data_IF_772065589139
#
_entry.id   IF_772065589139
#
_cell.length_a   1.000
_cell.length_b   1.000
_cell.length_c   1.000
_cell.angle_alpha   90.00
_cell.angle_beta   90.00
_cell.angle_gamma   90.00
#
_symmetry.space_group_name_H-M   'P 1'
#
loop_
_entity.id
_entity.type
_entity.pdbx_description
1 polymer ?
#
# COMPACT_ATOMS: atom_id res chain seq x y z
N UNK A 1 -32.88 31.46 -23.27
CA UNK A 1 -31.87 31.86 -22.39
C UNK A 1 -30.92 31.30 -21.19
N UNK A 2 -32.16 31.80 -19.99
CA UNK A 2 -31.74 31.15 -18.58
C UNK A 2 -32.06 29.76 -18.37
N UNK A 3 -32.67 29.39 -19.03
CA UNK A 3 -32.61 27.46 -19.15
C UNK A 3 -31.78 26.76 -19.15
N UNK A 4 -31.04 27.19 -20.96
CA UNK A 4 -29.67 26.78 -21.03
C UNK A 4 -28.29 26.70 -20.10
N UNK A 5 -28.33 27.79 -19.58
CA UNK A 5 -27.23 28.46 -18.35
C UNK A 5 -27.68 27.64 -17.26
N UNK A 6 -28.59 27.66 -16.57
CA UNK A 6 -28.94 26.62 -15.59
C UNK A 6 -28.39 24.90 -15.77
N UNK A 7 -28.95 24.34 -17.05
CA UNK A 7 -28.67 23.30 -17.17
C UNK A 7 -27.10 22.93 -17.33
N UNK A 8 -26.46 23.77 -18.15
CA UNK A 8 -25.21 23.51 -18.41
C UNK A 8 -24.01 23.90 -16.50
N UNK A 9 -24.93 24.42 -15.87
CA UNK A 9 -24.38 24.88 -14.61
C UNK A 9 -24.09 23.73 -14.00
N UNK A 10 -25.55 22.89 -14.01
CA UNK A 10 -25.77 21.61 -13.19
C UNK A 10 -24.65 20.77 -14.02
N UNK A 11 -24.59 20.53 -15.18
CA UNK A 11 -23.61 19.45 -15.71
C UNK A 11 -22.44 19.48 -15.25
N UNK A 12 -22.08 20.81 -15.51
CA UNK A 12 -21.02 21.19 -15.14
C UNK A 12 -19.84 20.59 -13.65
N UNK A 13 -21.71 21.35 -12.76
CA UNK A 13 -21.19 20.72 -11.08
C UNK A 13 -20.82 19.17 -10.95
N UNK A 14 -21.80 18.63 -11.56
CA UNK A 14 -21.93 17.23 -11.84
C UNK A 14 -20.85 16.10 -12.17
N UNK A 15 -20.51 16.80 -13.11
CA UNK A 15 -19.00 16.73 -14.12
C UNK A 15 -17.47 16.73 -12.64
N UNK A 16 -17.36 18.25 -12.17
CA UNK A 16 -16.88 18.67 -11.13
C UNK A 16 -16.60 17.58 -9.78
N UNK A 17 -17.92 16.94 -9.23
CA UNK A 17 -18.35 16.51 -8.33
C UNK A 17 -18.03 14.84 -8.77
N UNK A 18 -17.90 14.49 -10.15
CA UNK A 18 -17.70 13.26 -10.48
C UNK A 18 -16.16 12.88 -10.49
N UNK A 19 -15.27 13.78 -10.97
CA UNK A 19 -13.69 13.92 -10.93
C UNK A 19 -13.18 14.49 -9.13
N UNK A 20 -13.87 14.57 -9.11
CA UNK A 20 -13.48 14.55 -7.22
C UNK A 20 -13.77 13.33 -6.75
N UNK A 21 -14.77 12.46 -6.80
CA UNK A 21 -14.92 11.05 -6.48
C UNK A 21 -13.69 10.02 -7.18
N UNK A 22 -13.96 10.30 -8.07
CA UNK A 22 -12.87 9.70 -8.59
C UNK A 22 -11.25 9.40 -8.24
N UNK A 23 -10.75 10.86 -8.54
CA UNK A 23 -9.44 11.16 -7.28
C UNK A 23 -9.87 10.55 -6.02
N UNK A 24 -10.52 10.83 -5.26
CA UNK A 24 -10.65 10.87 -4.46
C UNK A 24 -10.34 9.08 -3.58
N UNK A 25 -11.29 8.38 -4.42
CA UNK A 25 -11.18 6.51 -4.50
C UNK A 25 -9.43 5.98 -5.13
N UNK A 26 -9.13 6.90 -6.37
CA UNK A 26 -7.71 6.52 -6.26
C UNK A 26 -6.64 6.60 -5.06
N UNK A 27 -6.61 8.13 -4.62
CA UNK A 27 -5.96 8.03 -3.72
C UNK A 27 -6.28 6.91 -2.53
N UNK A 28 -7.69 6.84 -2.27
CA UNK A 28 -7.59 5.69 -1.00
C UNK A 28 -6.97 4.22 -1.40
N UNK A 29 -7.10 3.80 -2.58
CA UNK A 29 -6.41 2.64 -2.81
C UNK A 29 -5.36 2.84 -3.11
N UNK A 30 -4.45 3.63 -3.44
CA UNK A 30 -2.93 3.56 -3.36
C UNK A 30 -2.60 3.62 -2.11
N UNK A 31 -3.44 4.86 -0.77
CA UNK A 31 -2.96 4.51 0.69
C UNK A 31 -2.83 2.59 1.26
N UNK A 32 -4.31 2.10 0.31
CA UNK A 32 -4.21 0.98 0.54
C UNK A 32 -2.99 -0.47 0.51
N UNK A 33 -2.67 0.00 -0.61
CA UNK A 33 -1.35 -0.87 -1.35
C UNK A 33 -0.14 -0.55 -0.53
N UNK A 34 -0.34 1.05 -0.90
CA UNK A 34 0.86 1.15 0.34
C UNK A 34 1.00 0.99 1.90
N UNK A 35 -0.33 0.62 2.22
CA UNK A 35 0.10 0.12 3.63
C UNK A 35 -0.02 -1.66 3.66
N UNK A 36 -0.51 -2.20 3.14
CA UNK A 36 -0.67 -3.34 2.69
C UNK A 36 1.12 -3.92 2.25
N UNK A 37 1.65 -2.87 1.89
CA UNK A 37 3.18 -3.33 1.26
C UNK A 37 4.37 -2.98 2.70
N UNK A 38 3.81 -1.66 3.34
CA UNK A 38 4.80 -1.49 4.42
C UNK A 38 4.28 -2.79 5.50
N UNK A 39 3.22 -2.89 5.86
CA UNK A 39 2.35 -4.11 6.96
C UNK A 39 3.60 -5.10 6.95
N UNK A 40 3.25 -6.04 5.38
CA UNK A 40 4.06 -6.73 5.26
C UNK A 40 5.72 -6.75 5.55
N UNK A 41 6.11 -5.66 5.21
CA UNK A 41 7.77 -4.99 5.45
C UNK A 41 7.65 -5.81 6.85
N UNK A 42 6.88 -4.72 7.83
CA UNK A 42 6.94 -4.61 8.83
C UNK A 42 6.71 -6.21 9.82
N UNK A 43 5.97 -6.94 9.57
CA UNK A 43 5.67 -8.48 9.50
C UNK A 43 6.75 -9.26 9.96
N UNK A 44 7.81 -9.20 8.74
CA UNK A 44 9.13 -9.95 8.13
C UNK A 44 10.12 -9.64 9.10
N UNK A 45 10.07 -7.98 9.22
CA UNK A 45 11.24 -7.45 10.53
C UNK A 45 11.13 -8.18 12.17
N UNK A 46 9.52 -8.12 12.14
CA UNK A 46 9.52 -8.26 13.41
C UNK A 46 9.28 -9.83 13.49
N UNK A 47 9.52 -10.62 12.94
CA UNK A 47 9.45 -12.06 12.67
C UNK A 47 10.86 -12.49 12.56
N UNK A 48 11.86 -12.07 11.92
CA UNK A 48 13.41 -12.18 12.35
C UNK A 48 13.47 -11.08 13.47
N UNK A 49 12.92 -10.59 14.37
CA UNK A 49 13.54 -10.18 15.56
C UNK A 49 12.96 -11.19 16.74
N UNK A 50 11.91 -11.92 16.32
CA UNK A 50 11.51 -13.11 17.18
C UNK A 50 12.43 -14.14 17.48
N UNK A 51 12.89 -14.69 16.06
CA UNK A 51 13.49 -15.55 15.83
C UNK A 51 15.34 -15.10 16.43
N UNK A 52 15.53 -14.25 16.62
CA UNK A 52 16.71 -13.73 17.92
C UNK A 52 16.30 -14.36 19.13
N UNK A 53 15.14 -14.25 19.64
CA UNK A 53 14.81 -14.89 21.17
C UNK A 53 14.88 -16.19 20.96
N UNK A 54 13.83 -17.01 20.40
CA UNK A 54 13.89 -18.44 19.74
C UNK A 54 14.14 -19.10 18.87
N UNK A 55 15.23 -20.31 18.96
CA UNK A 55 16.16 -20.99 17.92
C UNK A 55 15.70 -22.45 18.54
N UNK A 56 14.61 -22.28 18.28
CA UNK A 56 13.76 -23.99 18.27
C UNK A 56 13.88 -24.58 16.62
N UNK A 57 14.63 -25.60 16.57
CA UNK A 57 14.32 -25.71 15.35
C UNK A 57 12.43 -25.83 14.49
N UNK A 58 11.70 -25.97 15.37
CA UNK A 58 10.27 -26.19 15.33
C UNK A 58 9.68 -24.25 14.76
N UNK A 59 10.44 -23.58 15.91
CA UNK A 59 9.72 -21.81 15.70
C UNK A 59 10.59 -21.16 14.48
N UNK A 60 11.66 -21.38 13.93
CA UNK A 60 12.44 -21.24 12.89
C UNK A 60 11.51 -21.83 11.50
N UNK A 61 11.14 -22.63 11.57
CA UNK A 61 10.33 -23.27 10.23
C UNK A 61 8.93 -22.68 10.30
N UNK A 62 8.49 -22.24 11.26
CA UNK A 62 7.03 -21.07 11.77
C UNK A 62 7.55 -19.99 11.00
N UNK A 63 8.70 -19.36 11.64
CA UNK A 63 9.02 -18.02 11.57
C UNK A 63 9.41 -17.71 9.51
N UNK A 64 10.27 -18.64 9.33
CA UNK A 64 10.45 -18.69 7.74
C UNK A 64 9.12 -18.74 6.65
N UNK A 65 8.31 -19.75 7.48
CA UNK A 65 6.97 -19.79 6.60
C UNK A 65 6.43 -18.63 6.81
N UNK A 66 6.12 -18.10 7.79
CA UNK A 66 5.59 -16.63 7.68
C UNK A 66 6.08 -15.90 7.07
N UNK A 67 7.08 -15.62 7.18
CA UNK A 67 8.22 -14.54 6.30
C UNK A 67 7.79 -14.77 4.83
N UNK A 68 8.13 -16.11 4.37
CA UNK A 68 8.09 -16.31 2.91
C UNK A 68 5.85 -15.88 2.62
N UNK A 69 5.53 -15.91 3.75
CA UNK A 69 3.75 -15.35 3.08
C UNK A 69 4.03 -13.90 3.16
N UNK A 70 4.76 -12.88 3.99
CA UNK A 70 4.61 -11.91 3.76
C UNK A 70 5.74 -11.13 3.06
N UNK A 71 6.58 -12.05 2.73
CA UNK A 71 7.01 -11.82 1.03
C UNK A 71 6.17 -11.68 0.19
N UNK A 72 5.78 -12.84 -0.38
CA UNK A 72 4.55 -12.78 -1.40
C UNK A 72 3.78 -11.81 -1.40
N UNK A 73 2.79 -11.03 -0.27
CA UNK A 73 2.29 -10.27 0.17
C UNK A 73 2.62 -8.84 -0.54
N UNK A 74 3.71 -8.39 0.28
CA UNK A 74 4.95 -7.45 -0.13
C UNK A 74 5.15 -7.40 -1.32
N UNK A 75 5.44 -8.39 -2.24
CA UNK A 75 5.50 -8.48 -3.80
C UNK A 75 4.20 -7.71 -4.68
N UNK A 76 3.29 -8.70 -4.31
CA UNK A 76 1.84 -8.43 -4.53
C UNK A 76 1.44 -6.77 -4.70
N UNK A 77 1.56 -6.36 -2.96
CA UNK A 77 1.47 -5.17 -3.01
C UNK A 77 2.18 -4.17 -3.51
N UNK A 78 3.49 -4.25 -4.04
CA UNK A 78 4.73 -3.57 -4.61
C UNK A 78 4.07 -3.90 -5.59
N UNK A 79 3.81 -4.65 -6.57
CA UNK A 79 3.23 -4.75 -8.26
C UNK A 79 1.79 -3.33 -7.99
N UNK A 80 1.16 -4.01 -7.66
CA UNK A 80 -0.17 -2.95 -7.11
C UNK A 80 -0.06 -1.62 -7.20
N UNK A 81 0.75 -1.29 -6.16
CA UNK A 81 1.25 -0.16 -6.24
C UNK A 81 1.98 0.84 -7.23
N UNK A 82 2.80 0.24 -8.28
CA UNK A 82 3.40 0.51 -9.43
C UNK A 82 2.38 0.79 -10.31
N UNK A 83 1.93 -0.25 -10.35
CA UNK A 83 0.35 -0.48 -11.44
C UNK A 83 -0.54 0.63 -11.70
N UNK A 84 -1.20 0.34 -10.19
CA UNK A 84 -2.62 1.94 -9.81
C UNK A 84 -2.00 2.99 -9.91
N UNK A 85 -0.61 3.26 -8.77
CA UNK A 85 -0.23 4.66 -8.27
C UNK A 85 0.90 5.17 -9.05
N UNK A 86 1.56 4.04 -9.56
CA UNK A 86 2.99 4.87 -10.39
C UNK A 86 4.31 4.74 -9.58
N UNK A 87 4.91 5.18 -10.17
CA UNK A 87 6.20 4.70 -10.17
C UNK A 87 6.46 5.13 -8.20
N UNK A 88 6.47 6.43 -8.68
CA UNK A 88 7.04 7.45 -7.94
C UNK A 88 6.27 7.24 -6.57
N UNK A 89 5.30 6.65 -6.17
CA UNK A 89 4.64 6.32 -4.94
C UNK A 89 5.12 5.11 -4.34
N UNK A 90 5.30 4.29 -5.47
CA UNK A 90 6.08 2.76 -5.14
C UNK A 90 7.99 3.10 -4.75
N UNK A 91 8.08 4.22 -5.30
CA UNK A 91 9.89 4.11 -4.82
C UNK A 91 10.01 5.01 -3.45
N UNK A 92 8.87 5.58 -3.36
CA UNK A 92 8.99 6.51 -1.93
C UNK A 92 8.15 5.19 -0.86
N UNK A 93 7.02 4.50 -1.24
CA UNK A 93 7.16 3.20 -0.10
C UNK A 93 7.97 2.55 0.22
N UNK A 94 8.58 2.19 -1.13
CA UNK A 94 9.94 1.05 -0.53
C UNK A 94 11.07 1.76 0.11
N UNK A 95 11.74 3.26 -0.03
CA UNK A 95 12.18 4.09 0.61
C UNK A 95 12.44 3.93 2.66
N UNK A 96 10.56 3.97 2.19
CA UNK A 96 9.88 3.85 3.61
C UNK A 96 10.50 2.33 4.58
N UNK A 97 9.75 1.56 3.85
CA UNK A 97 10.31 -0.01 3.60
C UNK A 97 12.06 -0.46 4.17
N UNK A 98 12.99 -0.12 3.37
CA UNK A 98 13.91 0.27 3.65
C UNK A 98 14.41 1.10 5.11
N UNK A 99 13.83 2.11 5.32
CA UNK A 99 14.00 2.53 6.19
C UNK A 99 13.50 1.58 8.19
N UNK A 100 12.45 0.91 7.23
CA UNK A 100 11.91 0.09 8.26
C UNK A 100 12.90 -1.13 8.47
N UNK A 101 13.47 -1.53 7.56
CA UNK A 101 14.24 -3.09 7.97
C UNK A 101 15.51 -2.62 8.49
N UNK A 102 16.26 -1.22 8.29
CA UNK A 102 17.39 -0.23 8.59
C UNK A 102 17.43 -0.22 10.25
N UNK A 103 16.31 0.09 10.38
CA UNK A 103 15.98 0.76 12.02
C UNK A 103 15.97 -0.75 13.15
N UNK A 104 15.19 -1.70 12.69
CA UNK A 104 15.04 -3.28 13.03
C UNK A 104 13.96 -2.63 13.88
N UNK A 105 13.35 -4.07 14.80
CA UNK A 105 12.15 -4.03 15.83
C UNK A 105 12.54 -3.04 16.41
#
# INVERSE_FOLDING_TARGET
>A
MNSLIRYTSIALGLMALGTALYFANAERICRTHESDYLNAIDEVVSNNALQQVDRSEEFEAMVEHDNEQAWDRAAAAFGQLRETCGERRMKAAHRRANEMILRGP
#
